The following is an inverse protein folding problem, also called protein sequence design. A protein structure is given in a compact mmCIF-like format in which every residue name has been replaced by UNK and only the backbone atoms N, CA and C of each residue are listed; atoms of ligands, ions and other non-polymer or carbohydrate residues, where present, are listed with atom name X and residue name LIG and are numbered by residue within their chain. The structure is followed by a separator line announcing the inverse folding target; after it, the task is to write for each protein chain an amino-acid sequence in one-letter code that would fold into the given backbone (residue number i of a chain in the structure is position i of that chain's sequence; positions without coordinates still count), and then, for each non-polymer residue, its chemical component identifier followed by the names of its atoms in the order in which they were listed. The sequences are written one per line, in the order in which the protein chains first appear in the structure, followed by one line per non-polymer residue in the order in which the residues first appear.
data_IF_805716319806
#
_entry.id   IF_805716319806
#
_cell.length_a   1.000
_cell.length_b   1.000
_cell.length_c   1.000
_cell.angle_alpha   90.00
_cell.angle_beta   90.00
_cell.angle_gamma   90.00
#
_symmetry.space_group_name_H-M   'P 1'
#
loop_
_entity.id
_entity.type
_entity.pdbx_description
1 polymer ?
#
# COMPACT_ATOMS: atom_id res chain seq x y z
N UNK A 1 7.99 50.23 18.81
CA UNK A 1 8.63 49.06 18.97
C UNK A 1 10.24 49.28 17.98
N UNK A 2 10.02 49.17 16.53
CA UNK A 2 11.38 48.98 16.09
C UNK A 2 13.20 49.49 16.27
N UNK A 3 12.77 50.86 17.28
CA UNK A 3 13.67 51.18 17.82
C UNK A 3 14.68 50.81 18.68
N UNK A 4 13.91 50.19 19.84
CA UNK A 4 13.96 49.21 20.99
C UNK A 4 14.39 48.02 20.55
N UNK A 5 13.94 47.29 19.43
CA UNK A 5 14.37 46.00 19.01
C UNK A 5 15.31 46.44 18.06
N UNK A 6 15.49 47.01 17.75
CA UNK A 6 17.58 47.28 17.16
C UNK A 6 18.47 47.72 18.46
N UNK A 7 17.77 49.02 19.11
CA UNK A 7 18.82 49.09 20.31
C UNK A 7 19.31 47.78 21.14
N UNK A 8 18.45 46.92 21.34
CA UNK A 8 18.20 45.61 22.21
C UNK A 8 19.23 44.72 21.47
N UNK A 9 19.21 44.44 20.17
CA UNK A 9 19.88 43.44 19.09
C UNK A 9 21.10 44.24 18.89
N UNK A 10 21.17 45.33 19.31
CA UNK A 10 23.38 46.29 19.43
C UNK A 10 23.77 45.55 20.56
N UNK A 11 22.55 45.80 21.56
CA UNK A 11 23.37 45.77 23.00
C UNK A 11 23.89 44.41 23.11
N UNK A 12 22.56 43.29 22.57
CA UNK A 12 23.29 41.50 22.84
C UNK A 12 23.78 41.14 21.88
N UNK A 13 24.51 41.43 20.85
CA UNK A 13 24.77 41.53 19.61
C UNK A 13 25.44 39.66 19.73
N UNK A 14 26.18 39.42 20.67
CA UNK A 14 26.45 38.16 21.15
C UNK A 14 25.26 36.97 21.28
N UNK A 15 24.33 37.27 21.88
CA UNK A 15 23.48 36.52 22.25
C UNK A 15 22.33 35.85 20.87
N UNK A 16 22.14 37.87 20.25
CA UNK A 16 21.53 37.44 18.93
C UNK A 16 22.76 36.24 17.58
N UNK A 17 23.84 36.44 17.68
CA UNK A 17 24.48 35.73 16.52
C UNK A 17 24.70 34.08 17.21
N UNK A 18 24.64 33.93 18.16
CA UNK A 18 24.35 32.60 18.87
C UNK A 18 23.33 32.21 18.54
N UNK A 19 22.09 32.51 18.84
CA UNK A 19 20.36 32.72 18.77
C UNK A 19 20.14 32.10 17.14
N UNK A 20 21.02 33.28 16.59
CA UNK A 20 20.74 32.91 14.52
C UNK A 20 21.60 31.22 14.57
N UNK A 21 22.78 31.28 15.02
CA UNK A 21 23.61 30.59 15.12
C UNK A 21 22.76 28.89 15.36
N UNK A 22 22.08 28.52 16.10
CA UNK A 22 21.28 27.94 17.18
C UNK A 22 20.04 27.52 16.05
N UNK A 23 19.77 28.98 15.93
CA UNK A 23 18.33 28.14 15.15
C UNK A 23 18.82 27.62 13.24
N UNK A 24 20.08 28.33 13.01
CA UNK A 24 20.57 27.19 11.87
C UNK A 24 20.93 25.91 12.07
N UNK A 25 21.49 25.86 13.37
CA UNK A 25 22.06 24.50 13.63
C UNK A 25 20.78 23.26 13.72
N UNK A 26 19.65 23.82 14.48
CA UNK A 26 18.92 22.68 15.19
C UNK A 26 17.44 22.85 14.27
N UNK A 27 17.37 23.83 13.39
CA UNK A 27 16.95 24.13 12.51
C UNK A 27 16.65 23.33 10.94
N UNK A 28 18.14 23.28 10.54
CA UNK A 28 18.37 22.35 9.50
C UNK A 28 18.24 20.82 10.15
N UNK A 29 18.76 20.23 11.00
CA UNK A 29 18.67 19.19 11.99
C UNK A 29 17.08 18.85 11.52
N UNK A 30 16.49 19.74 11.97
CA UNK A 30 14.61 19.83 11.94
C UNK A 30 14.34 19.47 11.14
N UNK A 31 14.39 20.08 10.02
CA UNK A 31 14.23 20.15 8.10
C UNK A 31 14.57 18.94 7.71
N UNK A 32 15.50 18.55 8.07
CA UNK A 32 16.06 17.06 7.45
C UNK A 32 15.03 15.64 7.13
N UNK A 33 14.57 15.80 8.80
CA UNK A 33 13.48 14.60 9.40
C UNK A 33 12.00 15.06 8.13
N UNK A 34 12.09 16.02 7.70
CA UNK A 34 10.54 16.66 7.61
C UNK A 34 10.14 16.08 6.21
N UNK A 35 8.94 14.98 6.57
CA UNK A 35 8.20 14.50 4.99
C UNK A 35 8.29 15.28 4.08
N UNK A 36 8.59 14.62 2.67
CA UNK A 36 8.63 15.81 1.57
C UNK A 36 7.99 14.82 0.66
N UNK A 37 7.35 15.54 0.11
CA UNK A 37 6.07 15.35 -0.88
C UNK A 37 6.36 16.17 -2.09
N UNK A 38 5.88 15.34 -3.35
CA UNK A 38 5.55 16.45 -4.80
C UNK A 38 3.98 17.42 -4.23
N UNK A 39 3.22 17.10 -3.55
CA UNK A 39 2.65 17.90 -3.61
C UNK A 39 1.89 17.97 -1.85
N UNK A 40 1.21 19.35 -1.39
CA UNK A 40 0.88 19.13 -0.40
C UNK A 40 -0.60 18.09 -0.58
N UNK A 41 -0.69 17.66 0.89
CA UNK A 41 -1.66 16.69 1.36
C UNK A 41 -3.34 17.49 1.18
N UNK A 42 -3.76 17.29 0.42
CA UNK A 42 -5.24 17.71 0.16
C UNK A 42 -6.37 17.25 0.44
N UNK A 43 -6.15 15.92 0.20
CA UNK A 43 -7.36 14.75 0.51
C UNK A 43 -7.74 15.27 2.18
N UNK A 44 -9.04 15.03 2.60
CA UNK A 44 -9.75 15.09 3.57
C UNK A 44 -9.90 13.27 3.94
N UNK A 45 -9.22 13.37 5.46
CA UNK A 45 -9.08 11.91 5.64
C UNK A 45 -10.40 10.87 5.66
N UNK A 46 -9.51 9.90 5.14
CA UNK A 46 -10.72 8.94 4.43
C UNK A 46 -10.30 7.45 5.30
N UNK A 47 -11.43 6.76 5.35
CA UNK A 47 -11.26 5.09 5.40
C UNK A 47 -12.47 4.67 4.74
N UNK A 48 -11.63 3.77 3.55
CA UNK A 48 -12.17 2.77 2.55
C UNK A 48 -12.60 1.32 3.12
N UNK A 49 -13.50 0.24 2.97
CA UNK A 49 -13.70 -0.59 3.50
C UNK A 49 -14.35 -1.23 2.64
N UNK A 50 -13.87 -2.93 2.28
CA UNK A 50 -14.20 -3.30 0.78
C UNK A 50 -14.79 -4.76 1.72
N UNK A 51 -15.49 -5.32 0.93
CA UNK A 51 -16.60 -6.58 1.04
C UNK A 51 -16.56 -7.96 -0.14
N UNK A 52 -15.64 -8.35 -0.26
CA UNK A 52 -16.19 -9.28 -1.36
C UNK A 52 -17.30 -10.37 -1.15
N UNK A 53 -18.06 -10.16 -2.05
CA UNK A 53 -19.12 -11.63 -1.72
C UNK A 53 -19.61 -12.06 -2.87
N UNK A 54 -18.73 -13.23 -3.16
CA UNK A 54 -19.01 -14.22 -4.15
C UNK A 54 -20.18 -14.76 -4.95
N UNK A 55 -20.69 -14.46 -5.79
CA UNK A 55 -21.65 -15.28 -5.87
C UNK A 55 -23.16 -14.51 -6.64
N UNK A 56 -22.87 -12.87 -5.77
CA UNK A 56 -23.90 -11.79 -5.51
C UNK A 56 -23.82 -10.73 -6.84
N UNK A 57 -24.98 -10.67 -7.90
CA UNK A 57 -25.04 -9.34 -8.54
C UNK A 57 -24.90 -8.11 -7.35
N UNK A 58 -25.49 -7.37 -8.54
CA UNK A 58 -25.07 -5.68 -7.60
C UNK A 58 -26.07 -5.37 -7.06
N UNK A 59 -27.62 -5.72 -7.25
CA UNK A 59 -28.77 -5.34 -6.27
C UNK A 59 -28.12 -6.31 -5.38
N UNK A 60 -28.19 -7.61 -5.17
CA UNK A 60 -28.06 -8.09 -3.92
C UNK A 60 -26.56 -7.88 -2.81
N UNK A 61 -25.88 -7.27 -3.78
CA UNK A 61 -24.42 -6.74 -2.56
C UNK A 61 -25.05 -5.37 -2.03
N UNK A 62 -25.85 -4.44 -3.15
CA UNK A 62 -25.98 -3.99 -2.48
C UNK A 62 -27.17 -3.36 -0.97
N UNK A 63 -28.64 -4.28 -1.24
CA UNK A 63 -29.21 -4.83 -0.16
C UNK A 63 -28.80 -5.71 1.13
N UNK A 64 -27.49 -6.81 0.73
CA UNK A 64 -27.62 -7.48 2.00
C UNK A 64 -26.49 -7.19 2.18
N UNK A 65 -25.39 -6.21 1.79
CA UNK A 65 -23.61 -6.25 2.20
C UNK A 65 -23.66 -4.11 3.27
N UNK A 66 -24.27 -3.74 1.54
CA UNK A 66 -23.76 -2.30 1.72
C UNK A 66 -24.17 -1.27 2.34
N UNK A 67 -25.78 -1.80 2.35
CA UNK A 67 -27.02 -0.78 3.08
C UNK A 67 -26.50 -1.62 4.52
N UNK A 68 -26.51 -3.17 5.07
CA UNK A 68 -26.59 -2.83 6.42
C UNK A 68 -25.13 -2.58 6.90
N UNK A 69 -23.57 -2.37 5.99
CA UNK A 69 -22.88 -1.65 6.76
C UNK A 69 -23.05 -0.45 7.03
N UNK A 70 -23.44 0.18 5.45
CA UNK A 70 -24.06 2.20 5.75
C UNK A 70 -24.95 2.22 6.70
N UNK A 71 -25.56 1.49 7.45
CA UNK A 71 -26.29 2.27 8.33
C UNK A 71 -25.67 2.00 9.86
N UNK A 72 -24.59 0.77 9.92
CA UNK A 72 -23.79 0.37 10.92
C UNK A 72 -22.98 1.85 10.96
N UNK A 73 -22.32 1.80 10.28
CA UNK A 73 -21.29 3.19 9.89
C UNK A 73 -21.75 4.91 10.00
N UNK A 74 -23.26 4.91 9.89
CA UNK A 74 -23.68 6.11 9.61
C UNK A 74 -23.54 6.75 11.49
N UNK A 75 -23.31 7.82 11.56
CA UNK A 75 -23.13 8.25 12.92
C UNK A 75 -21.81 8.55 13.42
N UNK A 76 -20.95 7.77 12.49
CA UNK A 76 -19.39 7.66 12.98
C UNK A 76 -18.83 9.00 13.54
N UNK A 77 -18.17 9.11 14.66
CA UNK A 77 -17.68 10.76 15.06
C UNK A 77 -16.69 11.27 13.98
N UNK A 78 -17.13 12.90 13.88
CA UNK A 78 -16.31 12.88 12.71
C UNK A 78 -16.94 12.84 11.00
N UNK A 79 -17.34 12.50 11.32
CA UNK A 79 -17.78 11.62 9.40
C UNK A 79 -18.45 13.02 8.84
N UNK A 80 -18.04 13.39 7.65
CA UNK A 80 -18.83 14.33 6.91
C UNK A 80 -19.59 13.66 5.73
N UNK A 81 -19.42 12.42 5.28
CA UNK A 81 -19.97 11.85 4.17
C UNK A 81 -19.49 10.46 3.59
N UNK A 82 -20.71 9.69 3.42
CA UNK A 82 -20.21 8.38 3.03
C UNK A 82 -20.62 7.99 1.52
N UNK A 83 -19.62 7.49 0.64
CA UNK A 83 -20.13 7.25 -0.80
C UNK A 83 -19.66 5.50 -0.19
N UNK A 84 -20.36 4.55 -1.00
CA UNK A 84 -20.67 3.26 -1.60
C UNK A 84 -21.08 2.73 -3.33
N UNK A 85 -20.06 2.25 -3.60
CA UNK A 85 -20.56 1.44 -4.86
C UNK A 85 -20.22 -0.46 -4.28
N UNK A 86 -21.43 -0.53 -5.11
CA UNK A 86 -22.12 -1.82 -4.85
C UNK A 86 -21.87 -2.62 -6.62
N UNK A 87 -20.96 -3.31 -7.00
CA UNK A 87 -20.68 -4.06 -8.04
C UNK A 87 -20.65 -5.54 -7.77
N UNK A 88 -21.14 -6.36 -8.91
CA UNK A 88 -21.20 -7.63 -8.81
C UNK A 88 -19.95 -8.27 -7.99
N UNK A 89 -20.48 -8.79 -7.04
CA UNK A 89 -19.19 -10.05 -5.89
C UNK A 89 -18.85 -8.60 -5.35
N UNK A 90 -18.34 -7.00 -4.85
CA UNK A 90 -17.93 -6.72 -4.31
C UNK A 90 -18.85 -5.18 -3.93
N UNK A 91 -18.33 -5.39 -2.29
CA UNK A 91 -18.85 -3.70 -2.12
C UNK A 91 -17.95 -3.02 -1.45
N UNK A 92 -17.90 -1.50 -1.91
CA UNK A 92 -16.93 -0.53 -1.54
C UNK A 92 -17.96 0.63 -0.85
N UNK A 93 -16.97 0.63 0.27
CA UNK A 93 -17.51 2.03 1.53
C UNK A 93 -16.64 3.22 1.68
N UNK A 94 -16.69 4.17 1.02
CA UNK A 94 -15.46 5.14 1.29
C UNK A 94 -16.68 6.06 2.68
N UNK A 95 -15.78 5.96 3.56
CA UNK A 95 -15.92 6.93 4.45
C UNK A 95 -14.88 8.47 4.57
N UNK A 96 -15.62 9.83 4.34
CA UNK A 96 -14.72 11.38 4.25
C UNK A 96 -15.06 11.62 5.54
N UNK A 97 -14.19 11.92 6.22
CA UNK A 97 -14.31 12.88 7.29
C UNK A 97 -13.61 14.29 7.77
N UNK A 98 -13.95 15.00 8.48
CA UNK A 98 -13.93 16.58 8.35
C UNK A 98 -12.54 16.81 8.63
N UNK A 99 -11.83 17.80 8.12
CA UNK A 99 -10.44 18.12 8.15
C UNK A 99 -9.87 18.61 9.63
N UNK A 100 -8.97 17.58 10.09
CA UNK A 100 -8.39 17.74 11.08
C UNK A 100 -8.70 16.52 11.71
N UNK A 101 -9.64 15.40 11.51
CA UNK A 101 -9.94 14.27 12.20
C UNK A 101 -8.42 13.31 12.27
N UNK A 102 -8.19 12.95 13.40
CA UNK A 102 -7.47 11.74 13.71
C UNK A 102 -7.59 10.93 12.88
N UNK A 103 -6.95 10.36 11.56
CA UNK A 103 -7.24 9.13 10.60
C UNK A 103 -7.25 7.57 11.50
N UNK A 104 -6.39 7.72 12.09
CA UNK A 104 -5.97 6.28 13.21
C UNK A 104 -7.13 6.11 13.85
N UNK A 105 -7.03 7.21 15.06
CA UNK A 105 -8.65 7.38 15.60
C UNK A 105 -10.34 6.92 14.81
N UNK A 106 -10.01 7.72 13.71
CA UNK A 106 -11.37 7.53 12.96
C UNK A 106 -11.52 5.85 12.30
N UNK A 107 -10.42 5.12 12.37
CA UNK A 107 -10.28 3.89 11.48
C UNK A 107 -10.60 2.92 12.80
N UNK A 108 -10.18 3.44 14.10
CA UNK A 108 -10.22 2.63 15.27
C UNK A 108 -12.03 2.07 15.60
N UNK A 109 -12.16 3.74 15.54
CA UNK A 109 -14.07 3.24 15.60
C UNK A 109 -14.78 2.88 14.57
N UNK A 110 -14.42 2.92 13.19
CA UNK A 110 -15.26 2.24 11.91
C UNK A 110 -14.66 0.84 12.12
N UNK A 111 -13.28 0.65 12.60
CA UNK A 111 -13.17 -0.84 12.99
C UNK A 111 -14.37 -1.53 14.46
N UNK A 112 -14.41 -1.07 14.98
CA UNK A 112 -15.42 -1.15 15.81
C UNK A 112 -16.91 -1.71 15.59
N UNK A 113 -17.69 -0.51 14.63
CA UNK A 113 -18.81 -0.12 13.93
C UNK A 113 -18.60 -1.83 12.82
N UNK A 114 -17.74 -1.88 12.22
CA UNK A 114 -17.82 -3.42 11.18
C UNK A 114 -17.91 -4.30 11.85
N UNK A 115 -16.93 -4.83 12.80
CA UNK A 115 -17.23 -5.79 13.71
C UNK A 115 -18.08 -6.45 14.54
N UNK A 116 -19.17 -5.18 14.92
CA UNK A 116 -20.35 -5.27 15.46
C UNK A 116 -21.60 -5.92 14.21
N UNK A 117 -21.10 -5.50 12.95
CA UNK A 117 -22.59 -5.56 12.13
C UNK A 117 -21.74 -7.14 11.10
N UNK A 118 -20.48 -7.02 11.42
CA UNK A 118 -19.98 -8.45 10.14
C UNK A 118 -20.76 -9.89 10.50
N UNK A 119 -21.52 -10.31 11.91
CA UNK A 119 -21.98 -11.48 12.16
C UNK A 119 -23.45 -11.37 11.42
N UNK A 120 -23.79 -10.22 10.93
CA UNK A 120 -25.05 -10.16 10.60
C UNK A 120 -25.24 -10.18 8.50
N UNK A 121 -24.36 -10.20 8.28
CA UNK A 121 -23.77 -10.49 6.61
C UNK A 121 -23.92 -11.79 6.24
N UNK A 122 -24.36 -11.97 5.33
CA UNK A 122 -24.50 -13.18 4.88
C UNK A 122 -23.37 -14.05 4.60
N UNK A 123 -23.35 -15.44 5.74
CA UNK A 123 -22.17 -16.22 5.44
C UNK A 123 -20.95 -16.34 4.35
N UNK A 124 -21.68 -16.40 3.13
CA UNK A 124 -20.96 -16.31 1.85
C UNK A 124 -19.93 -14.96 1.58
N UNK A 125 -20.63 -14.02 1.99
CA UNK A 125 -19.45 -13.27 2.12
C UNK A 125 -17.96 -13.00 2.59
N UNK A 126 -16.71 -12.92 2.12
CA UNK A 126 -15.97 -12.47 2.60
C UNK A 126 -16.26 -11.36 4.29
N UNK A 127 -15.52 -11.71 5.31
CA UNK A 127 -15.21 -10.45 5.99
C UNK A 127 -15.06 -8.86 5.72
N UNK A 128 -15.92 -7.57 6.22
CA UNK A 128 -15.50 -6.61 5.85
C UNK A 128 -13.87 -6.47 5.59
N UNK A 129 -12.80 -5.81 5.18
CA UNK A 129 -11.79 -5.64 5.84
C UNK A 129 -11.69 -3.81 5.22
N UNK A 130 -11.02 -3.40 5.94
CA UNK A 130 -10.41 -2.21 5.74
C UNK A 130 -9.19 -1.60 5.00
N UNK A 131 -9.12 -1.06 3.42
CA UNK A 131 -8.48 -0.24 2.81
C UNK A 131 -7.03 0.03 3.65
N UNK A 132 -5.67 -0.15 3.47
CA UNK A 132 -4.27 0.62 4.29
C UNK A 132 -4.90 1.94 3.98
N UNK A 133 -4.19 3.08 5.05
CA UNK A 133 -4.31 4.61 5.07
C UNK A 133 -3.44 4.88 3.86
N UNK A 134 -4.33 5.85 3.01
CA UNK A 134 -3.68 5.99 2.05
C UNK A 134 -3.88 7.64 1.94
N UNK A 135 -3.18 8.21 0.95
CA UNK A 135 -3.47 9.71 0.51
C UNK A 135 -3.51 9.96 -0.62
N UNK A 136 -3.82 11.07 -0.93
CA UNK A 136 -3.84 11.29 -2.38
C UNK A 136 -2.47 11.44 -3.12
N UNK A 137 -1.56 11.54 -2.19
CA UNK A 137 -0.06 11.43 -2.43
C UNK A 137 0.46 10.01 -2.17
N UNK A 138 -0.34 9.01 -2.00
CA UNK A 138 0.28 7.79 -1.49
C UNK A 138 1.20 6.99 -2.51
N UNK A 139 0.92 7.24 -3.69
CA UNK A 139 1.74 5.92 -5.27
C UNK A 139 2.55 6.72 -4.83
N UNK A 140 3.99 6.02 -4.76
CA UNK A 140 5.04 6.70 -4.83
C UNK A 140 6.34 5.84 -5.81
N UNK A 141 5.83 4.40 -6.30
CA UNK A 141 6.50 4.45 -7.58
C UNK A 141 5.47 3.38 -8.13
N UNK A 142 5.40 3.17 -9.36
CA UNK A 142 4.90 1.99 -10.34
C UNK A 142 5.89 1.06 -10.76
N UNK A 143 5.93 -0.59 -10.80
CA UNK A 143 6.77 -1.14 -11.06
C UNK A 143 6.71 -2.35 -11.98
N UNK A 144 6.85 -2.36 -13.32
CA UNK A 144 6.93 -3.21 -14.62
C UNK A 144 7.29 -4.46 -13.82
N UNK A 145 6.68 -5.76 -14.43
CA UNK A 145 7.73 -6.94 -14.10
C UNK A 145 6.96 -7.76 -15.30
N UNK A 146 7.83 -7.92 -16.06
CA UNK A 146 7.79 -8.96 -17.70
C UNK A 146 9.01 -10.35 -17.00
N UNK A 147 8.46 -11.12 -18.23
CA UNK A 147 9.59 -12.28 -18.18
C UNK A 147 9.11 -13.22 -19.74
N UNK A 148 10.31 -13.14 -20.15
CA UNK A 148 10.31 -14.25 -21.31
C UNK A 148 10.61 -15.66 -21.48
N UNK A 149 10.81 -16.32 -20.08
CA UNK A 149 11.11 -17.10 -19.53
C UNK A 149 9.75 -17.76 -18.52
N UNK A 150 9.23 -16.97 -17.54
CA UNK A 150 8.20 -17.49 -16.74
C UNK A 150 6.95 -17.34 -17.18
N UNK A 151 5.81 -18.39 -16.92
CA UNK A 151 4.42 -18.34 -17.25
C UNK A 151 3.71 -16.44 -16.32
N UNK A 152 3.17 -16.41 -16.59
CA UNK A 152 2.34 -15.38 -16.09
C UNK A 152 2.12 -15.80 -14.54
N UNK A 153 1.49 -16.95 -14.45
CA UNK A 153 1.23 -17.37 -12.92
C UNK A 153 2.79 -17.56 -12.38
N UNK A 154 3.81 -18.13 -12.87
CA UNK A 154 4.62 -17.95 -12.29
C UNK A 154 5.39 -16.67 -11.62
N UNK A 155 5.06 -15.86 -12.85
CA UNK A 155 5.51 -14.34 -12.59
C UNK A 155 4.95 -13.97 -11.26
N UNK A 156 3.31 -14.13 -11.75
CA UNK A 156 2.50 -13.68 -10.06
C UNK A 156 3.22 -14.19 -8.72
N UNK A 157 3.33 -15.58 -9.10
CA UNK A 157 3.50 -16.12 -7.56
C UNK A 157 4.67 -15.78 -6.90
N UNK A 158 6.00 -15.65 -7.79
CA UNK A 158 6.90 -14.74 -7.44
C UNK A 158 7.13 -12.93 -6.84
N UNK A 159 6.17 -12.54 -8.09
CA UNK A 159 5.93 -10.94 -7.42
C UNK A 159 4.57 -10.99 -6.01
N UNK A 160 4.02 -11.80 -5.59
CA UNK A 160 2.84 -11.84 -4.86
C UNK A 160 4.00 -12.37 -3.10
N UNK A 161 4.58 -13.54 -3.36
CA UNK A 161 5.36 -14.25 -2.44
C UNK A 161 6.43 -13.46 -2.45
N UNK A 162 7.57 -12.99 -3.16
CA UNK A 162 8.66 -12.75 -2.61
C UNK A 162 9.11 -11.17 -2.81
N UNK A 163 8.53 -10.39 -3.94
CA UNK A 163 8.73 -9.00 -4.24
C UNK A 163 7.73 -8.20 -3.68
N UNK A 164 6.86 -8.47 -3.64
CA UNK A 164 5.74 -7.71 -2.95
C UNK A 164 6.12 -7.65 -1.16
N UNK A 165 6.66 -9.14 -0.69
CA UNK A 165 6.84 -9.35 0.76
C UNK A 165 8.06 -8.45 1.00
N UNK A 166 8.77 -8.47 0.38
CA UNK A 166 10.21 -7.81 0.75
C UNK A 166 9.94 -6.47 0.97
N UNK A 167 9.03 -5.63 -0.36
CA UNK A 167 8.74 -4.47 -0.60
C UNK A 167 8.05 -3.86 0.71
N UNK A 168 6.89 -4.73 1.49
CA UNK A 168 6.31 -4.63 2.05
C UNK A 168 6.90 -4.16 3.68
N UNK A 169 8.52 -4.65 4.21
CA UNK A 169 9.33 -4.46 4.55
C UNK A 169 9.93 -3.27 4.59
N UNK A 170 9.88 -2.23 3.94
CA UNK A 170 9.90 -1.23 3.35
C UNK A 170 9.55 -0.11 4.39
N UNK A 171 10.02 0.61 5.39
CA UNK A 171 10.18 1.33 6.12
C UNK A 171 8.82 3.00 5.37
N UNK A 172 7.43 2.80 6.17
CA UNK A 172 6.82 3.67 5.03
C UNK A 172 6.00 2.86 4.14
N UNK A 173 5.97 2.06 3.74
CA UNK A 173 5.45 1.62 2.34
C UNK A 173 3.84 0.50 3.11
N UNK A 174 2.62 1.03 2.99
CA UNK A 174 1.55 0.78 3.30
C UNK A 174 0.89 -0.42 2.59
N UNK A 175 1.21 -0.48 1.20
CA UNK A 175 0.53 -1.81 0.13
C UNK A 175 1.29 -1.32 -0.28
N UNK A 176 1.39 -2.86 -1.86
CA UNK A 176 1.84 -3.11 -2.61
C UNK A 176 0.78 -3.83 -3.72
N UNK A 177 -0.14 -3.14 -4.24
CA UNK A 177 -1.38 -4.07 -5.22
C UNK A 177 -0.39 -4.18 -6.48
N UNK A 178 -0.74 -5.49 -6.74
CA UNK A 178 -0.38 -6.22 -7.75
C UNK A 178 -1.28 -6.14 -8.80
N UNK A 179 -1.41 -5.69 -10.15
CA UNK A 179 -1.95 -5.59 -11.58
C UNK A 179 -1.53 -6.54 -12.15
N UNK A 180 -2.73 -7.16 -13.09
CA UNK A 180 -2.91 -8.53 -14.12
C UNK A 180 -2.10 -9.48 -13.60
N UNK A 181 -2.53 -9.56 -12.17
CA UNK A 181 -1.81 -11.08 -11.28
C UNK A 181 -2.87 -11.98 -11.88
N UNK A 182 -1.80 -13.31 -12.05
CA UNK A 182 -2.55 -15.09 -12.28
C UNK A 182 -2.40 -15.33 -11.18
N UNK A 183 -3.13 -15.40 -9.77
CA UNK A 183 -2.70 -16.32 -8.52
C UNK A 183 -2.99 -18.18 -8.72
N UNK A 184 -2.17 -18.74 -8.55
CA UNK A 184 -2.39 -20.40 -9.30
C UNK A 184 -3.37 -20.83 -8.61
N UNK A 185 -4.30 -21.39 -9.17
CA UNK A 185 -5.58 -22.60 -8.61
C UNK A 185 -5.38 -23.64 -8.95
N UNK A 186 -5.62 -24.87 -8.82
CA UNK A 186 -6.31 -25.83 -9.22
C UNK A 186 -7.77 -25.69 -9.67
N UNK A 187 -8.14 -26.02 -10.74
CA UNK A 187 -9.32 -26.01 -11.45
C UNK A 187 -9.74 -27.07 -11.90
N UNK A 188 -10.91 -27.53 -11.37
CA UNK A 188 -12.04 -28.47 -11.45
C UNK A 188 -12.91 -28.41 -12.39
N UNK A 189 -12.92 -28.55 -13.94
CA UNK A 189 -13.75 -28.53 -14.71
C UNK A 189 -14.80 -29.58 -14.94
N UNK A 190 -15.63 -29.82 -14.04
CA UNK A 190 -16.52 -30.92 -14.05
C UNK A 190 -17.42 -30.89 -15.87
N UNK A 191 -17.64 -31.90 -16.07
CA UNK A 191 -18.52 -32.08 -17.14
C UNK A 191 -19.46 -32.65 -16.53
N UNK A 192 -20.92 -31.99 -16.86
CA UNK A 192 -22.38 -32.69 -16.25
C UNK A 192 -22.71 -33.15 -16.87
N UNK A 193 -22.66 -34.04 -18.07
CA UNK A 193 -23.07 -35.26 -18.93
C UNK A 193 -22.12 -36.18 -18.13
N UNK A 194 -20.85 -36.17 -17.70
CA UNK A 194 -20.32 -37.26 -17.05
C UNK A 194 -21.11 -37.78 -15.20
N UNK A 195 -21.65 -36.09 -14.45
CA UNK A 195 -21.77 -36.58 -13.54
C UNK A 195 -23.11 -36.84 -13.15
N UNK A 196 -23.97 -36.81 -14.46
CA UNK A 196 -25.36 -37.41 -14.83
C UNK A 196 -24.90 -38.83 -14.45
N UNK A 197 -24.26 -39.23 -15.81
CA UNK A 197 -23.93 -40.39 -15.94
C UNK A 197 -23.58 -41.42 -14.64
N UNK A 198 -22.87 -41.01 -13.87
CA UNK A 198 -22.40 -41.54 -12.72
C UNK A 198 -22.91 -41.23 -11.55
N UNK A 199 -24.12 -40.21 -11.49
CA UNK A 199 -25.25 -40.06 -10.46
C UNK A 199 -24.41 -39.73 -9.14
N UNK A 200 -23.34 -38.85 -9.90
CA UNK A 200 -22.79 -37.75 -8.72
C UNK A 200 -23.48 -36.18 -9.00
N UNK A 201 -23.72 -35.57 -7.25
CA UNK A 201 -24.07 -34.31 -7.23
C UNK A 201 -22.35 -33.39 -7.32
N UNK A 202 -22.76 -32.08 -8.29
CA UNK A 202 -21.87 -31.28 -7.35
C UNK A 202 -20.98 -30.66 -6.49
N UNK A 203 -22.45 -30.90 -5.59
CA UNK A 203 -21.61 -31.13 -3.90
C UNK A 203 -21.12 -31.97 -3.37
N UNK A 204 -21.10 -33.34 -3.37
CA UNK A 204 -19.92 -34.16 -3.53
C UNK A 204 -18.54 -34.07 -4.44
N UNK A 205 -18.76 -33.54 -5.65
CA UNK A 205 -17.86 -33.31 -6.35
C UNK A 205 -16.58 -32.15 -5.48
N UNK A 206 -17.52 -31.00 -5.13
CA UNK A 206 -16.73 -30.23 -4.04
C UNK A 206 -16.65 -30.38 -2.72
N UNK A 207 -16.99 -31.42 -1.80
CA UNK A 207 -17.04 -31.91 -0.84
C UNK A 207 -15.98 -32.91 -0.93
N UNK A 208 -15.28 -33.23 -1.55
CA UNK A 208 -14.20 -34.98 -1.67
C UNK A 208 -13.41 -33.98 -1.94
N UNK A 209 -13.42 -32.36 -2.98
CA UNK A 209 -12.16 -31.96 -3.34
C UNK A 209 -11.75 -31.16 -2.22
N UNK A 210 -12.99 -30.65 -1.33
CA UNK A 210 -12.14 -29.87 -0.10
C UNK A 210 -11.72 -30.57 1.10
N UNK A 211 -11.84 -31.68 1.33
CA UNK A 211 -11.54 -32.77 2.26
C UNK A 211 -10.30 -33.14 1.47
N UNK A 212 -10.26 -33.32 0.18
CA UNK A 212 -8.48 -33.92 -0.67
C UNK A 212 -7.97 -33.00 -0.49
N UNK A 213 -7.80 -31.68 -0.46
CA UNK A 213 -6.81 -30.49 -0.05
C UNK A 213 -7.02 -30.07 0.94
N UNK A 214 -7.55 -30.45 2.23
CA UNK A 214 -7.88 -30.04 3.38
C UNK A 214 -8.33 -28.37 3.82
N UNK A 215 -8.46 -28.44 2.80
CA UNK A 215 -9.28 -26.50 2.58
C UNK A 215 -10.78 -27.25 3.37
N UNK A 216 -11.06 -27.82 4.28
CA UNK A 216 -12.18 -28.28 4.95
C UNK A 216 -12.24 -27.21 6.44
N UNK A 217 -11.65 -26.36 6.42
CA UNK A 217 -11.67 -25.47 7.32
C UNK A 217 -12.74 -24.33 6.81
N UNK A 218 -12.82 -23.95 5.86
CA UNK A 218 -13.69 -23.45 4.75
C UNK A 218 -14.94 -23.55 5.15
N UNK A 219 -15.13 -24.63 4.64
CA UNK A 219 -16.51 -25.16 4.77
C UNK A 219 -16.75 -25.67 6.04
N UNK A 220 -15.65 -26.14 7.18
CA UNK A 220 -16.26 -26.12 8.87
C UNK A 220 -17.06 -24.86 9.64
N UNK A 221 -16.62 -23.92 8.79
CA UNK A 221 -17.56 -22.95 8.94
C UNK A 221 -18.69 -22.88 9.34
N UNK A 222 -19.62 -23.93 8.03
CA UNK A 222 -20.95 -24.21 8.07
C UNK A 222 -21.59 -24.88 8.82
N UNK A 223 -20.91 -25.76 9.11
CA UNK A 223 -21.42 -27.65 9.46
C UNK A 223 -20.28 -28.30 10.63
N UNK A 224 -19.05 -27.04 11.01
CA UNK A 224 -18.40 -27.62 12.45
C UNK A 224 -17.45 -28.78 12.22
N UNK A 225 -17.16 -28.97 10.84
CA UNK A 225 -16.00 -30.37 10.75
C UNK A 225 -14.89 -30.08 11.15
N UNK A 226 -14.75 -31.02 11.54
CA UNK A 226 -13.42 -31.15 12.72
C UNK A 226 -12.06 -31.73 11.81
N UNK A 227 -11.26 -30.18 12.33
CA UNK A 227 -9.73 -30.04 11.00
C UNK A 227 -9.23 -31.38 12.01
N UNK A 228 -8.73 -32.60 11.74
CA UNK A 228 -7.11 -33.75 11.94
C UNK A 228 -6.54 -32.17 12.43
N UNK A 229 -5.86 -31.77 13.54
CA UNK A 229 -5.07 -31.60 13.98
C UNK A 229 -4.04 -32.82 14.49
N UNK A 230 -2.95 -32.73 13.46
CA UNK A 230 -2.06 -34.63 14.23
C UNK A 230 -1.79 -34.86 15.12
N UNK A 231 -2.12 -33.80 16.62
CA UNK A 231 -1.76 -34.40 17.79
C UNK A 231 -0.14 -35.03 18.03
N UNK A 232 -0.45 -35.60 19.21
CA UNK A 232 1.21 -36.61 19.39
C UNK A 232 0.84 -37.91 19.56
N UNK A 233 1.96 -39.12 19.35
CA UNK A 233 1.92 -40.46 20.12
C UNK A 233 2.28 -40.05 21.19
N UNK A 234 2.08 -40.41 21.82
CA UNK A 234 3.16 -40.94 23.69
C UNK A 234 3.96 -42.07 23.37
N UNK A 235 5.08 -42.10 23.66
CA UNK A 235 5.58 -43.72 23.93
C UNK A 235 6.58 -43.43 24.89
N UNK A 236 7.13 -44.88 25.92
CA UNK A 236 7.75 -44.54 26.88
C UNK A 236 8.67 -43.40 26.99
N UNK A 237 9.80 -43.03 26.03
CA UNK A 237 10.55 -42.56 25.91
C UNK A 237 10.71 -41.62 25.01
N UNK A 238 9.98 -41.15 24.16
CA UNK A 238 9.91 -39.90 23.51
C UNK A 238 8.52 -39.68 23.00
N UNK A 239 7.98 -38.22 22.87
CA UNK A 239 6.48 -37.84 22.57
C UNK A 239 6.64 -37.46 20.47
N UNK A 240 6.61 -38.15 20.29
CA UNK A 240 6.54 -37.96 18.38
C UNK A 240 4.98 -36.98 18.33
N UNK A 241 5.41 -35.97 17.41
CA UNK A 241 4.07 -35.10 16.98
C UNK A 241 4.38 -35.91 15.29
N UNK A 242 2.60 -35.68 15.30
CA UNK A 242 1.92 -36.42 13.84
C UNK A 242 1.81 -35.48 13.28
N UNK A 243 2.42 -34.94 11.97
CA UNK A 243 2.06 -34.16 10.89
C UNK A 243 0.92 -34.86 9.68
N UNK A 244 0.20 -34.04 9.66
CA UNK A 244 -0.60 -34.31 8.35
C UNK A 244 -0.01 -33.34 7.00
N UNK A 245 0.58 -34.26 5.96
CA UNK A 245 1.12 -33.77 4.80
C UNK A 245 0.60 -33.90 3.52
N UNK A 246 0.18 -32.74 3.41
CA UNK A 246 -1.64 -32.75 1.95
C UNK A 246 -0.49 -33.46 0.80
N UNK A 247 -1.27 -34.82 0.72
CA UNK A 247 -0.50 -35.42 -0.70
C UNK A 247 -0.65 -34.88 -2.28
N UNK A 248 -1.53 -33.69 -2.24
CA UNK A 248 -1.82 -33.38 -3.22
C UNK A 248 -0.87 -31.76 -4.03
N UNK A 249 -0.23 -32.57 -4.59
CA UNK A 249 0.58 -31.13 -5.35
C UNK A 249 0.49 -30.95 -6.84
N UNK A 250 -0.25 -31.44 -7.51
CA UNK A 250 -0.46 -31.30 -8.79
C UNK A 250 -1.75 -31.89 -9.34
N UNK A 251 -2.47 -31.10 -10.47
CA UNK A 251 -3.59 -31.74 -10.13
C UNK A 251 -3.60 -33.46 -10.53
N UNK A 252 -2.96 -34.41 -10.93
CA UNK A 252 -2.55 -35.79 -11.60
C UNK A 252 -3.22 -36.14 -9.56
N UNK A 253 -2.48 -35.79 -9.32
CA UNK A 253 -2.49 -36.25 -7.78
C UNK A 253 -4.39 -35.80 -7.34
N UNK A 254 -5.27 -34.94 -7.49
CA UNK A 254 -5.99 -34.21 -7.05
C UNK A 254 -7.10 -35.35 -8.20
N UNK A 255 -6.49 -35.42 -9.16
CA UNK A 255 -7.49 -36.58 -10.12
C UNK A 255 -7.26 -37.74 -9.94
N UNK A 256 -6.85 -38.63 -8.98
CA UNK A 256 -6.67 -39.37 -7.89
C UNK A 256 -7.78 -39.64 -6.92
N UNK A 257 -8.56 -38.56 -6.84
CA UNK A 257 -9.19 -38.34 -5.16
C UNK A 257 -10.53 -39.35 -5.65
N UNK A 258 -10.76 -40.26 -4.36
CA UNK A 258 -12.12 -40.80 -4.50
C UNK A 258 -13.47 -40.09 -4.47
N UNK A 259 -14.57 -39.75 -5.29
CA UNK A 259 -15.58 -39.66 -5.40
C UNK A 259 -16.75 -40.56 -4.34
N UNK A 260 -16.79 -41.69 -5.19
CA UNK A 260 -17.83 -42.52 -4.47
C UNK A 260 -17.21 -44.15 -5.33
N UNK A 261 -17.26 -45.30 -4.06
CA UNK A 261 -17.32 -46.61 -3.97
C UNK A 261 -18.98 -47.41 -4.47
N UNK A 262 -18.83 -47.85 -5.52
CA UNK A 262 -19.85 -48.40 -6.05
C UNK A 262 -19.58 -49.81 -6.38
N UNK A 263 -20.16 -51.37 -6.13
CA UNK A 263 -19.70 -52.83 -6.26
C UNK A 263 -18.62 -52.72 -6.47
N UNK A 264 -17.33 -52.57 -5.16
CA UNK A 264 -16.05 -52.47 -5.32
C UNK A 264 -15.81 -51.63 -6.40
N UNK A 265 -15.77 -50.91 -6.68
CA UNK A 265 -15.23 -49.60 -7.87
C UNK A 265 -15.93 -48.32 -7.43
N UNK A 266 -14.13 -47.62 -7.74
CA UNK A 266 -13.95 -46.29 -7.34
C UNK A 266 -14.38 -45.64 -8.29
N UNK A 267 -15.20 -44.75 -8.01
CA UNK A 267 -14.73 -43.42 -9.33
C UNK A 267 -14.33 -42.23 -8.66
N UNK A 268 -13.29 -41.82 -9.79
CA UNK A 268 -12.27 -41.02 -9.34
C UNK A 268 -12.88 -39.74 -9.71
N UNK A 269 -12.73 -38.38 -9.47
CA UNK A 269 -12.46 -36.95 -9.49
C UNK A 269 -12.14 -37.05 -10.83
N UNK A 270 -11.22 -37.53 -11.53
CA UNK A 270 -10.69 -37.19 -13.10
C UNK A 270 -11.49 -38.13 -13.79
N UNK A 271 -12.24 -39.26 -13.61
CA UNK A 271 -14.05 -39.62 -14.15
C UNK A 271 -14.65 -38.65 -14.56
N UNK A 272 -14.97 -37.88 -14.15
CA UNK A 272 -15.72 -36.33 -13.95
C UNK A 272 -15.48 -35.39 -14.23
N UNK A 273 -14.26 -34.62 -14.17
CA UNK A 273 -13.89 -33.90 -14.24
C UNK A 273 -12.75 -33.76 -15.11
N UNK A 274 -12.40 -32.40 -15.62
CA UNK A 274 -11.01 -32.34 -16.14
C UNK A 274 -10.05 -31.49 -14.85
N UNK A 275 -8.96 -31.88 -14.59
CA UNK A 275 -8.05 -30.96 -13.80
C UNK A 275 -6.35 -30.62 -14.13
N UNK A 276 -6.64 -29.14 -13.55
CA UNK A 276 -5.87 -28.45 -14.62
C UNK A 276 -4.95 -27.26 -14.07
N UNK A 277 -4.02 -26.58 -13.88
CA UNK A 277 -3.60 -25.62 -13.11
C UNK A 277 -3.92 -24.19 -13.77
N UNK A 278 -5.02 -23.46 -13.30
CA UNK A 278 -5.35 -22.03 -14.23
C UNK A 278 -5.04 -20.74 -12.91
N UNK A 279 -5.72 -20.08 -13.23
CA UNK A 279 -5.81 -18.66 -12.46
C UNK A 279 -7.30 -18.05 -12.07
N UNK A 280 -7.70 -17.82 -11.13
CA UNK A 280 -8.79 -16.36 -10.71
C UNK A 280 -9.26 -15.94 -11.94
N UNK A 281 -9.95 -15.57 -11.95
CA UNK A 281 -11.09 -14.71 -13.09
C UNK A 281 -10.10 -13.19 -12.89
N UNK A 282 -10.48 -12.98 -14.41
CA UNK A 282 -9.33 -11.17 -14.12
C UNK A 282 -10.10 -10.32 -13.79
N UNK A 283 -9.68 -9.20 -12.66
CA UNK A 283 -10.61 -8.38 -12.85
C UNK A 283 -9.80 -7.42 -13.52
N UNK A 284 -8.84 -7.38 -14.29
CA UNK A 284 -7.50 -6.44 -14.61
C UNK A 284 -6.59 -7.25 -15.12
N UNK A 285 -5.95 -6.81 -16.17
CA UNK A 285 -4.54 -6.94 -17.14
C UNK A 285 -3.96 -5.57 -17.00
N UNK A 286 -2.27 -6.10 -17.17
CA UNK A 286 -1.63 -5.34 -17.36
C UNK A 286 -0.23 -5.78 -18.18
N UNK A 287 -0.28 -4.75 -18.93
CA UNK A 287 0.88 -4.40 -20.35
C UNK A 287 1.89 -4.24 -20.31
N UNK A 288 3.56 -4.54 -19.77
CA UNK A 288 4.77 -4.23 -19.70
C UNK A 288 5.41 -3.92 -21.40
N UNK A 289 5.89 -2.74 -21.59
CA UNK A 289 7.34 -2.85 -22.78
C UNK A 289 6.32 -3.47 -23.54
N UNK A 290 5.16 -3.65 -23.93
CA UNK A 290 4.39 -4.05 -24.93
C UNK A 290 3.92 -5.33 -25.01
N UNK A 291 4.41 -5.94 -23.73
CA UNK A 291 3.88 -7.43 -23.76
C UNK A 291 3.64 -8.11 -22.63
N UNK A 292 2.80 -8.88 -22.14
CA UNK A 292 1.91 -9.43 -20.96
C UNK A 292 2.71 -9.15 -19.73
N UNK A 293 2.51 -8.74 -19.06
CA UNK A 293 3.09 -8.25 -17.61
C UNK A 293 2.53 -8.17 -16.14
N UNK A 294 2.83 -7.60 -15.03
CA UNK A 294 2.40 -7.61 -14.12
C UNK A 294 3.14 -5.46 -13.47
N UNK A 295 1.89 -5.19 -13.01
CA UNK A 295 2.37 -4.15 -12.71
C UNK A 295 2.02 -4.03 -10.80
N UNK A 296 3.34 -3.96 -10.19
CA UNK A 296 2.97 -3.52 -8.69
C UNK A 296 2.87 -1.79 -8.49
N UNK A 297 2.13 -1.45 -7.82
CA UNK A 297 2.18 -0.16 -7.42
C UNK A 297 2.70 0.20 -6.29
N UNK A 298 3.45 0.77 -5.68
CA UNK A 298 3.93 0.47 -3.99
C UNK A 298 3.23 2.24 -3.79
N UNK A 299 1.92 2.10 -2.83
CA UNK A 299 1.68 3.01 -1.91
C UNK A 299 2.59 3.19 -0.41
N UNK A 300 2.31 4.44 -0.17
CA UNK A 300 3.31 4.88 0.58
C UNK A 300 2.05 5.10 2.63
N UNK A 301 2.52 5.18 3.21
CA UNK A 301 1.71 5.69 4.49
C UNK A 301 1.32 7.23 4.08
N UNK A 302 0.31 7.97 4.53
CA UNK A 302 -0.34 9.28 4.26
C UNK A 302 1.35 10.19 5.43
N UNK A 303 1.87 9.84 6.06
CA UNK A 303 2.67 10.71 6.79
C UNK A 303 4.35 10.44 6.74
N UNK A 304 4.65 9.58 5.60
CA UNK A 304 5.99 8.65 4.93
C UNK A 304 6.31 9.64 4.26
N UNK A 305 8.09 9.73 3.91
CA UNK A 305 8.39 10.55 3.14
C UNK A 305 8.77 9.65 1.72
N UNK A 306 8.13 10.55 0.84
CA UNK A 306 8.41 9.90 -0.43
C UNK A 306 10.15 10.06 -0.95
N UNK A 307 10.51 10.93 -0.71
CA UNK A 307 12.69 10.27 -1.51
C UNK A 307 12.82 8.78 -0.38
N UNK A 308 12.49 8.41 0.91
CA UNK A 308 12.97 7.82 1.63
C UNK A 308 12.67 6.60 1.18
N UNK A 309 10.87 6.28 1.39
CA UNK A 309 10.24 5.42 1.00
C UNK A 309 10.45 4.48 -0.82
N UNK A 310 10.81 6.00 -1.69
CA UNK A 310 11.01 5.23 -3.01
C UNK A 310 12.62 4.80 -3.29
N UNK A 311 13.37 5.58 -2.30
CA UNK A 311 15.24 4.57 -1.90
C UNK A 311 15.35 3.55 -1.32
N UNK A 312 14.34 3.10 -0.70
CA UNK A 312 14.50 1.91 -0.10
C UNK A 312 13.73 0.81 -0.42
N UNK A 313 12.45 1.03 -1.25
CA UNK A 313 12.22 0.16 -2.50
C UNK A 313 13.00 0.24 -3.63
N UNK A 314 13.76 0.99 -4.10
CA UNK A 314 15.09 1.11 -5.28
C UNK A 314 15.99 -0.25 -4.58
N UNK A 315 16.37 0.26 -3.09
CA UNK A 315 17.63 -0.55 -2.90
C UNK A 315 16.88 -2.17 -2.26
N UNK A 316 15.54 -2.40 -1.73
CA UNK A 316 14.97 -3.36 -1.70
C UNK A 316 15.26 -4.18 -3.32
N UNK A 317 14.85 -3.48 -4.44
CA UNK A 317 14.87 -4.33 -5.53
C UNK A 317 16.15 -4.62 -6.31
N UNK A 318 16.98 -4.21 -5.79
CA UNK A 318 18.38 -4.26 -6.11
C UNK A 318 19.47 -5.61 -5.44
N UNK A 319 18.92 -5.21 -3.86
CA UNK A 319 19.21 -6.56 -3.62
C UNK A 319 18.15 -7.70 -3.87
N UNK A 320 17.31 -7.79 -4.61
CA UNK A 320 16.36 -9.23 -5.05
C UNK A 320 17.07 -9.39 -6.20
N UNK A 321 17.54 -8.69 -6.95
CA UNK A 321 17.76 -8.54 -8.48
C UNK A 321 18.25 -10.12 -8.42
N UNK A 322 19.53 -10.35 -8.01
CA UNK A 322 20.31 -11.67 -8.06
C UNK A 322 19.60 -12.78 -8.14
N UNK A 323 18.24 -12.86 -7.21
CA UNK A 323 17.56 -14.06 -6.85
C UNK A 323 16.51 -14.07 -7.84
N UNK A 324 16.08 -13.57 -8.58
CA UNK A 324 15.16 -13.06 -10.02
C UNK A 324 15.12 -13.57 -11.26
N UNK A 325 16.30 -14.07 -11.18
CA UNK A 325 16.71 -15.26 -12.80
C UNK A 325 15.37 -15.06 -13.31
N UNK A 326 15.43 -14.54 -14.56
CA UNK A 326 14.39 -14.45 -15.93
C UNK A 326 13.31 -13.50 -15.57
N UNK A 327 13.22 -12.35 -14.60
CA UNK A 327 12.51 -11.89 -14.59
C UNK A 327 13.13 -10.29 -14.65
N UNK A 328 12.32 -9.43 -15.94
CA UNK A 328 12.73 -7.86 -16.06
C UNK A 328 11.75 -7.31 -14.70
N UNK A 329 12.76 -6.24 -14.56
CA UNK A 329 11.99 -5.08 -13.86
C UNK A 329 12.41 -3.62 -14.28
N UNK A 330 11.13 -3.05 -14.15
CA UNK A 330 10.89 -1.67 -14.56
C UNK A 330 10.47 -0.37 -13.87
N UNK A 331 11.49 0.06 -13.12
CA UNK A 331 11.44 0.99 -11.69
C UNK A 331 10.89 2.63 -12.80
N UNK A 332 11.03 2.76 -13.98
CA UNK A 332 11.11 3.74 -14.49
C UNK A 332 9.43 3.96 -14.41
N UNK A 333 8.93 3.60 -15.05
CA UNK A 333 7.59 3.71 -15.39
C UNK A 333 6.77 4.63 -14.69
N UNK A 334 6.98 4.97 -13.52
CA UNK A 334 6.22 6.50 -12.62
C UNK A 334 7.07 6.15 -11.31
N UNK A 335 7.62 7.48 -10.86
CA UNK A 335 8.62 8.13 -10.26
C UNK A 335 8.21 8.87 -9.99
N UNK A 336 7.31 9.51 -8.93
CA UNK A 336 7.45 11.26 -8.23
C UNK A 336 8.56 11.58 -7.86
N UNK A 337 9.38 10.63 -6.97
CA UNK A 337 10.90 11.27 -5.90
C UNK A 337 11.41 11.94 -7.19
N UNK A 338 11.67 11.67 -8.75
CA UNK A 338 12.49 12.57 -9.86
C UNK A 338 11.67 13.79 -9.67
N UNK A 339 10.35 14.62 -9.60
CA UNK A 339 10.56 15.53 -10.02
C UNK A 339 10.36 16.51 -8.18
N UNK A 340 10.90 15.83 -7.34
CA UNK A 340 11.08 16.43 -6.24
C UNK A 340 12.72 16.71 -6.26
N UNK A 341 13.10 15.56 -6.62
CA UNK A 341 14.36 15.63 -7.16
C UNK A 341 14.59 16.83 -7.86
N UNK A 342 14.69 16.82 -8.84
CA UNK A 342 14.63 18.09 -9.83
C UNK A 342 14.08 19.79 -9.04
N UNK A 343 13.09 19.39 -8.46
CA UNK A 343 12.86 20.74 -7.89
C UNK A 343 13.61 21.34 -6.43
N UNK A 344 14.20 20.32 -6.03
CA UNK A 344 15.13 20.75 -5.24
C UNK A 344 16.48 20.58 -6.15
N UNK A 345 17.06 20.41 -7.05
CA UNK A 345 17.59 20.95 -7.49
C UNK A 345 17.75 22.42 -8.00
N UNK A 346 17.08 22.17 -9.00
CA UNK A 346 16.74 23.65 -9.52
C UNK A 346 16.56 24.88 -8.51
N UNK A 347 15.61 24.83 -7.05
CA UNK A 347 16.13 25.33 -6.20
C UNK A 347 17.06 25.98 -5.79
N UNK A 348 18.26 24.87 -5.90
CA UNK A 348 19.72 24.82 -4.71
C UNK A 348 20.07 25.42 -6.26
N UNK A 349 20.11 25.01 -7.51
CA UNK A 349 21.16 25.91 -8.30
C UNK A 349 20.96 27.51 -8.45
N UNK A 350 19.43 27.90 -8.29
CA UNK A 350 18.64 29.09 -8.53
C UNK A 350 19.15 29.84 -7.16
N UNK A 351 19.00 29.38 -6.00
CA UNK A 351 19.96 30.12 -4.34
C UNK A 351 21.28 30.48 -4.79
N UNK A 352 21.95 29.26 -5.18
CA UNK A 352 23.37 29.88 -5.10
C UNK A 352 23.58 30.73 -6.36
N UNK A 353 23.37 30.76 -7.70
CA UNK A 353 22.76 32.02 -8.58
C UNK A 353 22.39 32.98 -8.28
N UNK A 354 21.49 33.57 -7.36
CA UNK A 354 20.91 34.33 -6.34
C UNK A 354 22.13 34.73 -5.40
N UNK A 355 22.62 34.27 -4.67
CA UNK A 355 23.16 34.61 -3.59
C UNK A 355 24.50 34.87 -4.82
N UNK A 356 25.43 34.42 -5.47
CA UNK A 356 26.37 35.07 -5.87
C UNK A 356 25.91 36.63 -6.75
N UNK A 357 24.68 36.75 -7.61
CA UNK A 357 24.48 37.88 -8.14
C UNK A 357 23.99 38.87 -6.86
N UNK A 358 23.10 39.18 -5.80
CA UNK A 358 23.62 39.65 -4.83
C UNK A 358 24.55 39.91 -3.96
N UNK A 359 25.88 38.77 -3.86
CA UNK A 359 27.05 39.97 -2.87
C UNK A 359 28.11 40.36 -4.71
N UNK A 360 27.39 40.04 -5.74
CA UNK A 360 28.13 40.83 -6.54
C UNK A 360 27.44 42.31 -6.98
N UNK A 361 26.09 42.89 -6.72
CA UNK A 361 25.35 43.93 -6.92
C UNK A 361 25.93 44.58 -5.63
N UNK A 362 25.46 43.90 -4.27
CA UNK A 362 26.37 44.85 -3.01
C UNK A 362 27.18 45.57 -3.43
N UNK A 363 28.84 44.11 -3.82
CA UNK A 363 30.19 44.33 -3.75
C UNK A 363 30.52 45.47 -4.98
N UNK A 364 29.30 45.43 -6.08
CA UNK A 364 29.60 46.86 -6.79
C UNK A 364 29.33 48.26 -6.29
N UNK A 365 28.32 48.22 -5.52
CA UNK A 365 27.60 49.43 -5.89
C UNK A 365 27.44 50.25 -4.09
N UNK A 366 27.83 48.87 -3.30
CA UNK A 366 28.32 49.41 -1.64
C UNK A 366 29.45 49.67 -1.56
N UNK A 367 30.17 49.02 -1.90
CA UNK A 367 31.96 48.86 -1.66
C UNK A 367 32.02 48.09 -0.47
N UNK A 368 30.78 48.01 0.38
CA UNK A 368 30.67 47.29 1.91
C UNK A 368 30.79 45.87 2.36
N UNK A 369 31.65 45.66 2.24
CA UNK A 369 31.95 43.59 2.32
C UNK A 369 31.26 43.36 3.49
N UNK A 370 31.07 44.10 4.43
CA UNK A 370 30.28 43.40 5.86
C UNK A 370 28.48 43.96 5.48
N UNK A 371 28.02 44.52 4.64
CA UNK A 371 26.87 44.52 4.39
C UNK A 371 26.65 43.41 3.53
N UNK A 372 27.14 42.87 2.82
CA UNK A 372 26.70 42.07 1.72
C UNK A 372 27.01 40.45 2.73
N UNK A 373 28.11 40.37 3.97
CA UNK A 373 28.31 39.12 4.50
C UNK A 373 27.03 38.88 5.66
N UNK A 374 26.27 39.97 6.00
CA UNK A 374 24.80 40.02 6.90
C UNK A 374 24.14 39.47 5.60
N UNK A 375 23.96 40.15 4.18
CA UNK A 375 22.64 39.47 3.74
C UNK A 375 22.95 37.93 3.13
N UNK A 376 24.17 37.40 3.24
CA UNK A 376 24.55 36.03 2.74
C UNK A 376 24.04 35.54 3.90
N UNK A 377 24.04 36.01 5.04
CA UNK A 377 24.09 34.82 6.60
C UNK A 377 22.22 35.06 6.84
N UNK A 378 21.75 36.12 6.57
CA UNK A 378 19.87 36.44 7.00
C UNK A 378 19.39 35.49 5.87
N UNK A 379 19.85 35.56 4.97
CA UNK A 379 18.60 34.74 3.40
C UNK A 379 18.80 33.23 3.64
N UNK A 380 19.93 32.65 3.85
CA UNK A 380 19.45 31.27 5.07
C UNK A 380 18.74 31.07 6.03
N UNK A 381 18.92 31.96 6.47
CA UNK A 381 18.53 32.15 8.00
C UNK A 381 16.83 32.43 7.97
N UNK A 382 16.45 33.21 7.20
CA UNK A 382 15.29 33.48 7.08
C UNK A 382 14.24 32.41 6.31
N UNK A 383 15.04 31.14 5.51
CA UNK A 383 14.06 30.03 4.92
C UNK A 383 14.04 29.22 5.67
N UNK A 384 15.29 28.67 6.71
CA UNK A 384 14.89 27.89 8.11
C UNK A 384 14.39 28.52 8.63
N UNK A 385 14.05 29.81 9.07
CA UNK A 385 13.29 29.99 10.06
C UNK A 385 11.72 29.82 9.44
N UNK A 386 11.49 30.20 8.03
CA UNK A 386 10.20 29.78 7.34
C UNK A 386 9.72 28.64 7.40
N UNK A 387 10.54 27.70 7.41
CA UNK A 387 10.65 26.20 7.26
C UNK A 387 10.60 25.25 8.43
N UNK A 388 11.03 26.18 9.61
CA UNK A 388 10.70 25.85 10.95
C UNK A 388 8.97 25.89 11.32
N UNK A 389 8.53 27.24 10.61
CA UNK A 389 7.21 27.66 11.11
C UNK A 389 6.47 26.68 10.50
N UNK A 390 6.77 26.25 8.95
CA UNK A 390 5.58 25.37 8.74
C UNK A 390 5.58 24.06 9.10
N UNK A 391 6.76 23.66 9.62
CA UNK A 391 6.78 22.20 10.06
C UNK A 391 6.37 21.83 11.29
N UNK A 392 6.24 22.86 12.19
CA UNK A 392 5.37 23.30 13.33
C UNK A 392 3.83 23.64 13.17
N UNK A 393 3.27 23.59 11.90
CA UNK A 393 1.82 23.46 11.50
C UNK A 393 1.87 22.77 11.03
N UNK A 394 2.50 21.65 10.87
CA UNK A 394 2.10 20.13 10.24
C UNK A 394 2.58 19.98 8.46
N UNK A 395 2.84 20.99 8.16
CA UNK A 395 2.89 21.30 7.08
C UNK A 395 4.27 20.51 5.97
N UNK A 396 3.99 19.57 5.15
CA UNK A 396 4.92 18.73 4.31
C UNK A 396 5.56 19.54 3.40
N UNK A 397 6.86 19.58 3.45
CA UNK A 397 7.92 20.29 2.30
C UNK A 397 7.62 19.84 1.37
N UNK A 398 6.85 20.46 0.24
CA UNK A 398 6.70 20.16 -0.91
C UNK A 398 7.05 21.39 -2.20
N UNK A 399 6.88 20.79 -4.00
CA UNK A 399 7.23 21.77 -4.45
C UNK A 399 6.61 23.24 -4.38
N UNK A 400 5.18 23.35 -3.94
CA UNK A 400 4.60 24.94 -3.85
C UNK A 400 5.07 25.10 -2.67
N UNK A 401 5.62 24.90 -1.80
CA UNK A 401 6.19 25.80 -0.72
C UNK A 401 7.46 25.66 -0.95
N UNK A 402 8.31 25.06 -1.76
CA UNK A 402 9.52 25.46 -1.83
C UNK A 402 9.93 26.70 -3.05
N UNK A 403 8.72 26.64 -3.85
CA UNK A 403 8.42 27.74 -4.95
C UNK A 403 8.34 28.79 -4.39
N UNK A 404 7.52 29.14 -3.06
CA UNK A 404 7.28 30.31 -2.22
C UNK A 404 8.12 30.51 -1.47
N UNK A 405 9.24 29.80 -1.27
CA UNK A 405 10.31 29.82 -0.30
C UNK A 405 11.05 30.92 -1.31
N UNK A 406 11.12 30.43 -2.48
CA UNK A 406 11.99 30.88 -3.80
C UNK A 406 11.61 33.15 -3.94
N UNK A 407 10.15 32.30 -4.00
CA UNK A 407 9.42 34.05 -4.11
C UNK A 407 10.18 34.92 -3.03
N UNK A 408 9.54 34.27 -1.69
CA UNK A 408 10.06 35.21 -0.57
C UNK A 408 11.19 35.65 -0.69
N UNK A 409 12.40 34.68 -0.71
CA UNK A 409 13.63 34.95 -1.39
C UNK A 409 13.99 36.28 -2.02
N UNK A 410 13.09 36.16 -2.89
CA UNK A 410 13.25 37.38 -4.04
C UNK A 410 12.82 38.76 -3.57
N UNK A 411 11.68 39.10 -2.45
CA UNK A 411 11.12 39.79 -1.68
C UNK A 411 12.28 40.09 -0.58
N UNK A 412 12.98 39.26 -0.27
CA UNK A 412 13.68 39.89 1.21
C UNK A 412 15.38 40.05 0.77
N UNK A 413 15.57 40.24 -0.54
CA UNK A 413 17.06 40.94 -0.59
C UNK A 413 16.20 42.11 -2.06
#
# INVERSE_FOLDING_TARGET
MMRWIVGSSLRFRFVVVAAAAALMYFGVEQLRDSPVDVFPEFAPPQVEIQTPSLGLSAEEVEGLVTVPLEQALAGTPGLDEIRSKSVPQLSSIRLIFKPGTDLLRARQLVQERVASVTPTLPSWSAPPFMIQPLSATSRVMKIGLSSDELSLIDLSVTAYWKIRARLLRVPGVANVPIWGERLRQFHVNVDPERLAASRVSLNQVMEATANALDVGTLLAWSDGAVIGTGGFIDTPNQRLAVRHVAPIVAPRDLARVTLAERDGKKLLLGDVARLEINHQPLAGDAVINDGPGLMLIVEKLPWANTLDVTRGVEEAIDEMRPGLSGVEIDTTIFRPATFIEESISNLTEALIIGSILVVLVIGAFLFEWRAAAISVVAMPLSLVAAGLVLYERGATINVMVLAGLVIALGVIV
#
